data_IF_753057232446
#
_entry.id   IF_753057232446
#
_cell.length_a   1.000
_cell.length_b   1.000
_cell.length_c   1.000
_cell.angle_alpha   90.00
_cell.angle_beta   90.00
_cell.angle_gamma   90.00
#
_symmetry.space_group_name_H-M   'P 1'
#
loop_
_entity.id
_entity.type
_entity.pdbx_description
1 polymer ?
#
# COMPACT_ATOMS: atom_id res chain seq x y z
N UNK A 1 -2.67 -5.45 -20.80
CA UNK A 1 -3.14 -4.44 -20.01
C UNK A 1 -3.61 -5.13 -18.84
N UNK A 2 -3.05 -4.89 -17.86
CA UNK A 2 -4.17 -5.76 -16.05
C UNK A 2 -4.69 -4.20 -16.14
N UNK A 3 -6.41 -5.14 -15.78
CA UNK A 3 -7.31 -5.16 -15.51
C UNK A 3 -7.79 -5.89 -14.35
N UNK A 4 -8.69 -5.44 -13.04
CA UNK A 4 -8.88 -5.93 -12.02
C UNK A 4 -10.41 -4.78 -11.58
N UNK A 5 -10.78 -5.89 -10.53
CA UNK A 5 -11.72 -4.58 -9.72
C UNK A 5 -11.23 -3.82 -8.77
N UNK A 6 -12.40 -2.91 -8.70
CA UNK A 6 -11.70 -1.44 -8.49
C UNK A 6 -12.11 -1.93 -6.90
N UNK A 7 -11.62 -1.26 -6.21
CA UNK A 7 -11.39 -1.78 -4.38
C UNK A 7 -12.10 0.13 -4.27
N UNK A 8 -12.93 0.62 -3.35
CA UNK A 8 -12.69 1.36 -2.82
C UNK A 8 -13.26 1.70 -1.45
N UNK A 9 -13.01 1.97 -0.58
CA UNK A 9 -13.34 2.79 1.00
C UNK A 9 -13.53 0.94 1.59
N UNK A 10 -13.04 0.12 1.06
CA UNK A 10 -12.60 -1.03 1.76
C UNK A 10 -14.28 -2.10 1.04
N UNK A 11 -14.77 -1.48 -0.02
CA UNK A 11 -15.78 -2.43 -0.69
C UNK A 11 -15.61 -2.10 -2.28
N UNK A 12 -16.44 -3.31 -3.43
CA UNK A 12 -16.31 -3.31 -5.09
C UNK A 12 -17.02 -1.49 -4.92
N UNK A 13 -15.89 -1.13 -5.81
CA UNK A 13 -16.75 0.35 -6.70
C UNK A 13 -17.91 -0.44 -7.71
N UNK A 14 -18.66 0.56 -7.66
CA UNK A 14 -19.75 0.21 -9.18
C UNK A 14 -20.07 1.23 -10.06
N UNK A 15 -19.99 1.01 -10.93
CA UNK A 15 -20.28 2.16 -12.57
C UNK A 15 -22.04 2.36 -11.95
N UNK A 16 -22.19 3.71 -12.31
CA UNK A 16 -23.21 4.03 -12.61
C UNK A 16 -24.81 3.20 -13.19
N UNK A 17 -24.21 2.70 -14.19
CA UNK A 17 -25.08 1.30 -14.26
C UNK A 17 -25.60 -0.12 -13.42
N UNK A 18 -24.87 0.06 -12.30
CA UNK A 18 -24.48 -1.18 -11.59
C UNK A 18 -23.51 -2.41 -11.54
N UNK A 19 -22.50 -2.11 -12.36
CA UNK A 19 -21.75 -3.65 -12.66
C UNK A 19 -20.79 -2.93 -11.85
N UNK A 20 -19.89 -3.81 -11.33
CA UNK A 20 -18.40 -3.63 -10.66
C UNK A 20 -17.68 -2.75 -11.76
N UNK A 21 -16.90 -2.08 -11.15
CA UNK A 21 -15.97 -0.91 -11.53
C UNK A 21 -14.87 -1.91 -11.59
N UNK A 22 -14.04 -1.62 -12.85
CA UNK A 22 -12.36 -1.62 -12.73
C UNK A 22 -11.50 -0.96 -12.78
N UNK A 23 -10.71 -1.65 -12.61
CA UNK A 23 -9.20 -0.95 -12.16
C UNK A 23 -8.19 -1.21 -13.32
N UNK A 24 -7.82 -0.08 -13.82
CA UNK A 24 -6.55 -0.24 -15.08
C UNK A 24 -5.41 0.32 -14.86
N UNK A 25 -4.21 -0.61 -15.56
CA UNK A 25 -3.31 0.20 -15.47
C UNK A 25 -2.37 0.75 -14.30
N UNK A 26 -2.07 1.75 -14.09
CA UNK A 26 -1.11 2.03 -12.54
C UNK A 26 -2.30 2.10 -11.51
N UNK A 27 -3.56 2.10 -11.67
CA UNK A 27 -4.54 1.99 -10.54
C UNK A 27 -4.62 0.27 -10.00
N UNK A 28 -4.86 -0.94 -10.97
CA UNK A 28 -4.23 -1.89 -10.41
C UNK A 28 -3.14 -1.99 -9.56
N UNK A 29 -1.63 -1.43 -10.08
CA UNK A 29 -0.48 -1.42 -9.48
C UNK A 29 -0.95 -0.32 -7.99
N UNK A 30 -1.05 0.60 -7.66
CA UNK A 30 -1.96 1.04 -6.75
C UNK A 30 -2.63 0.73 -5.53
N UNK A 31 -3.46 -0.40 -5.80
CA UNK A 31 -4.59 -1.06 -5.30
C UNK A 31 -3.45 -2.35 -4.67
N UNK A 32 -3.00 -2.86 -5.71
CA UNK A 32 -1.96 -4.01 -4.85
C UNK A 32 -0.92 -3.73 -4.10
N UNK A 33 -0.02 -2.72 -4.17
CA UNK A 33 0.83 -2.08 -2.97
C UNK A 33 0.09 -1.44 -2.10
N UNK A 34 -1.16 -0.76 -1.70
CA UNK A 34 -1.77 0.02 -1.12
C UNK A 34 -1.87 -1.56 0.26
N UNK A 35 -2.95 -2.34 -0.56
CA UNK A 35 -3.36 -3.86 0.29
C UNK A 35 -2.02 -4.41 0.33
N UNK A 36 -0.80 -4.56 0.09
CA UNK A 36 0.33 -5.69 0.63
C UNK A 36 0.81 -4.59 1.91
N UNK A 37 0.87 -2.88 2.14
CA UNK A 37 1.51 -2.28 2.83
C UNK A 37 0.47 -2.37 3.79
N UNK A 38 -1.02 -2.57 4.05
CA UNK A 38 -1.71 -2.48 4.80
C UNK A 38 -2.04 -4.08 5.51
N UNK A 39 -1.66 -4.98 4.97
CA UNK A 39 -2.20 -6.55 4.94
C UNK A 39 -0.92 -7.04 6.35
N UNK A 40 -1.36 -7.53 7.35
CA UNK A 40 -0.07 -8.03 8.07
C UNK A 40 0.43 -9.20 7.17
N UNK A 41 1.93 -9.04 7.49
CA UNK A 41 2.75 -10.49 7.39
C UNK A 41 2.38 -11.32 7.76
N UNK A 42 2.23 -12.74 6.58
CA UNK A 42 2.04 -13.82 7.25
C UNK A 42 0.43 -14.07 7.04
N UNK A 43 -0.62 -12.93 7.12
CA UNK A 43 -2.22 -13.21 6.66
C UNK A 43 -2.82 -13.66 5.39
N UNK A 44 -1.95 -13.66 4.08
CA UNK A 44 -2.24 -14.28 3.07
C UNK A 44 -2.01 -15.79 3.60
N UNK A 45 -3.38 -16.41 3.54
CA UNK A 45 -3.48 -18.38 3.61
C UNK A 45 -2.73 -18.86 1.87
N UNK A 46 -2.57 -18.81 1.15
CA UNK A 46 -1.25 -19.10 0.13
C UNK A 46 -0.23 -18.94 0.06
N UNK A 47 0.24 -17.54 0.77
CA UNK A 47 0.99 -16.67 0.42
C UNK A 47 1.96 -15.86 1.56
N UNK A 48 2.09 -16.65 2.56
CA UNK A 48 2.66 -16.36 3.84
C UNK A 48 3.57 -15.36 3.68
N UNK A 49 4.53 -15.11 2.83
CA UNK A 49 5.09 -13.82 2.73
C UNK A 49 4.65 -12.64 2.47
N UNK A 50 2.90 -12.60 1.44
CA UNK A 50 2.73 -11.37 1.34
C UNK A 50 2.24 -10.41 2.75
N UNK A 51 2.43 -9.72 2.55
CA UNK A 51 1.91 -8.28 3.32
C UNK A 51 3.33 -7.51 4.01
N UNK A 52 3.06 -6.84 4.60
CA UNK A 52 4.20 -6.15 5.94
C UNK A 52 4.19 -5.67 6.94
N UNK A 53 5.63 -5.42 7.53
CA UNK A 53 5.08 -4.98 8.97
C UNK A 53 4.69 -3.78 9.60
N UNK A 54 4.22 -3.46 8.48
CA UNK A 54 3.45 -1.48 9.23
C UNK A 54 3.01 -1.72 10.52
N UNK A 55 2.05 -3.00 10.41
CA UNK A 55 0.73 -3.14 11.61
C UNK A 55 1.85 -2.91 13.17
N UNK A 56 3.07 -3.26 13.03
CA UNK A 56 3.73 -3.82 14.31
C UNK A 56 4.37 -1.96 14.98
N UNK A 57 3.91 -1.12 14.40
CA UNK A 57 3.94 0.50 14.47
C UNK A 57 2.84 1.11 14.93
N UNK A 58 1.66 0.06 15.12
CA UNK A 58 0.46 0.96 15.27
C UNK A 58 0.67 1.13 16.54
N UNK A 59 0.42 2.06 17.14
CA UNK A 59 0.07 3.07 18.81
C UNK A 59 1.30 3.01 18.97
N UNK A 60 2.84 2.43 18.32
CA UNK A 60 4.20 3.08 18.47
C UNK A 60 4.55 4.39 18.75
N UNK A 61 5.65 4.59 19.62
CA UNK A 61 5.59 6.40 19.82
C UNK A 61 6.50 6.62 18.15
N UNK A 62 5.85 7.93 18.30
CA UNK A 62 6.60 8.30 16.43
C UNK A 62 7.72 9.33 16.30
N UNK A 63 8.80 8.76 17.11
CA UNK A 63 9.98 9.20 17.26
C UNK A 63 10.95 8.85 16.35
N UNK A 64 12.15 9.46 16.41
CA UNK A 64 13.10 9.67 15.07
C UNK A 64 13.76 8.40 14.56
N UNK A 65 13.88 7.00 15.58
CA UNK A 65 14.12 5.34 15.40
C UNK A 65 12.99 5.13 14.07
N UNK A 66 11.17 5.18 14.99
CA UNK A 66 10.55 4.43 14.42
C UNK A 66 9.97 5.26 13.35
N UNK A 67 10.08 6.19 12.93
CA UNK A 67 9.93 6.68 11.58
C UNK A 67 10.66 6.22 10.83
N UNK A 68 12.25 5.91 11.08
CA UNK A 68 13.00 5.87 10.12
C UNK A 68 12.44 4.15 9.41
N UNK A 69 12.20 3.17 10.82
CA UNK A 69 12.41 1.79 10.81
C UNK A 69 10.70 2.00 9.56
N UNK A 70 9.64 2.67 10.40
CA UNK A 70 8.59 2.44 9.07
C UNK A 70 8.94 3.15 7.60
N UNK A 71 9.43 3.94 7.35
CA UNK A 71 10.24 4.42 6.23
C UNK A 71 10.48 3.02 5.60
N UNK A 72 11.79 2.60 6.00
CA UNK A 72 12.39 1.43 5.68
C UNK A 72 11.71 0.09 5.48
N UNK A 73 10.42 0.08 6.35
CA UNK A 73 9.73 -1.60 5.82
C UNK A 73 8.84 -1.28 4.66
N UNK A 74 8.29 0.41 4.75
CA UNK A 74 7.19 0.63 3.53
C UNK A 74 8.01 0.28 2.00
N UNK A 75 9.40 0.96 2.05
CA UNK A 75 10.34 0.87 0.78
C UNK A 75 10.64 -0.79 0.75
N UNK A 76 10.86 -1.55 1.38
CA UNK A 76 11.04 -2.81 1.37
C UNK A 76 10.05 -3.54 0.89
N UNK A 77 8.46 -3.50 1.27
CA UNK A 77 7.41 -4.19 0.59
C UNK A 77 6.98 -3.86 -0.31
N UNK A 78 7.45 -2.17 -0.97
CA UNK A 78 7.08 -2.23 -2.27
C UNK A 78 8.27 -2.60 -3.86
N UNK A 79 9.69 -2.64 -2.51
CA UNK A 79 10.70 -3.85 -3.62
C UNK A 79 10.26 -4.66 -3.77
N UNK A 80 9.51 -5.72 -2.71
CA UNK A 80 9.03 -7.19 -3.27
C UNK A 80 8.14 -6.98 -4.60
N UNK A 81 7.31 -6.13 -4.71
CA UNK A 81 6.05 -6.46 -6.12
C UNK A 81 7.67 -6.21 -7.32
N UNK A 82 7.88 -7.31 -8.25
CA UNK A 82 8.98 -7.18 -9.27
C UNK A 82 8.67 -6.07 -10.55
N UNK A 83 7.28 -5.09 -10.29
CA UNK A 83 7.14 -4.04 -11.29
C UNK A 83 7.77 -3.10 -10.76
N UNK A 84 8.38 -3.14 -9.37
CA UNK A 84 8.60 -1.60 -8.67
C UNK A 84 10.28 -1.93 -8.70
N UNK A 85 10.89 -0.55 -9.68
CA UNK A 85 12.25 -0.70 -9.47
C UNK A 85 13.01 0.34 -8.29
N UNK A 86 12.79 1.70 -7.72
CA UNK A 86 12.73 2.16 -7.05
C UNK A 86 11.59 2.52 -5.69
N UNK A 87 11.73 2.49 -5.02
CA UNK A 87 11.01 3.11 -3.37
C UNK A 87 11.50 4.39 -2.67
N UNK A 88 10.74 5.15 -2.27
CA UNK A 88 11.48 6.44 -1.56
C UNK A 88 10.42 6.60 -1.05
N UNK A 89 10.28 6.89 0.54
CA UNK A 89 9.88 6.92 1.63
C UNK A 89 9.88 8.85 2.37
N UNK A 90 9.16 9.82 2.53
CA UNK A 90 8.92 10.59 3.28
C UNK A 90 7.78 11.00 4.13
N UNK A 91 8.28 11.21 5.41
CA UNK A 91 7.11 11.93 6.24
C UNK A 91 6.50 13.33 6.08
N UNK A 92 5.20 13.15 5.52
CA UNK A 92 4.75 14.76 5.32
C UNK A 92 3.39 14.85 6.07
N UNK A 93 2.58 15.65 6.14
CA UNK A 93 1.42 15.47 6.76
C UNK A 93 0.25 14.99 6.04
N UNK A 94 -0.54 14.08 6.00
CA UNK A 94 -0.79 13.57 7.30
C UNK A 94 -0.53 11.94 7.20
N UNK A 95 0.63 11.81 7.24
CA UNK A 95 1.12 10.24 7.04
C UNK A 95 2.39 9.85 6.27
N UNK A 96 2.79 8.62 5.91
CA UNK A 96 3.75 8.65 5.21
C UNK A 96 3.48 8.61 3.37
N UNK A 97 4.41 9.70 3.08
CA UNK A 97 4.53 9.40 1.40
C UNK A 97 5.53 8.38 0.88
N UNK A 98 5.05 7.75 -0.23
CA UNK A 98 5.92 6.64 -0.88
C UNK A 98 5.57 7.44 -2.42
N UNK A 99 7.10 7.46 -2.63
CA UNK A 99 7.14 7.57 -4.42
C UNK A 99 7.76 6.09 -5.05
N UNK A 100 6.99 5.44 -5.75
CA UNK A 100 7.63 4.29 -6.28
C UNK A 100 7.44 4.39 -7.54
N UNK A 101 8.77 4.12 -8.55
CA UNK A 101 9.50 4.13 -9.64
C UNK A 101 9.21 2.81 -10.58
N UNK A 102 8.82 2.63 -11.74
CA UNK A 102 8.89 1.81 -12.63
C UNK A 102 9.79 2.25 -13.59
N UNK A 103 9.49 0.82 -14.83
CA UNK A 103 10.23 1.17 -15.73
C UNK A 103 9.83 2.44 -17.08
N UNK A 104 8.83 3.15 -16.78
CA UNK A 104 8.38 4.43 -17.55
C UNK A 104 7.15 5.45 -17.05
N UNK A 105 6.84 5.17 -15.45
CA UNK A 105 5.82 5.77 -14.65
C UNK A 105 6.39 5.57 -13.77
N UNK A 106 6.17 7.33 -12.34
CA UNK A 106 6.26 6.89 -11.05
C UNK A 106 4.91 6.97 -10.46
N UNK A 107 4.93 6.08 -9.55
CA UNK A 107 3.45 6.11 -8.51
C UNK A 107 3.60 6.94 -7.36
N UNK A 108 2.75 7.48 -6.94
CA UNK A 108 2.91 8.55 -5.32
C UNK A 108 1.48 7.57 -4.50
N UNK A 109 2.08 6.93 -3.58
CA UNK A 109 1.12 6.68 -2.51
C UNK A 109 1.38 7.35 -1.17
N UNK A 110 -0.04 7.36 -0.58
CA UNK A 110 -0.21 7.96 0.57
C UNK A 110 -0.40 6.56 1.84
N UNK A 111 0.27 6.98 2.83
CA UNK A 111 -0.13 6.11 3.89
C UNK A 111 -0.45 7.18 5.21
N UNK A 112 -1.70 7.20 5.29
CA UNK A 112 -2.44 7.59 6.60
C UNK A 112 -1.69 7.43 7.81
N UNK A 113 -1.37 8.38 8.80
CA UNK A 113 -0.71 8.14 9.95
C UNK A 113 -1.54 8.81 11.00
N UNK A 114 -1.55 7.50 12.45
CA UNK A 114 -1.48 7.02 12.58
C UNK A 114 -1.97 5.55 11.60
N UNK A 115 -1.49 4.68 11.38
CA UNK A 115 -2.39 3.22 10.59
C UNK A 115 -3.68 3.08 11.63
N UNK A 116 -4.82 3.22 10.97
CA UNK A 116 -6.10 3.13 11.87
C UNK A 116 -6.49 1.54 10.89
N UNK A 117 -6.70 0.72 12.14
CA UNK A 117 -7.25 -0.77 11.55
C UNK A 117 -8.50 -0.54 12.08
N UNK A 118 -9.37 0.23 11.05
CA UNK A 118 -11.03 -0.50 11.45
C UNK A 118 -11.27 -1.56 11.16
N UNK A 119 -11.75 -2.03 12.30
CA UNK A 119 -12.51 -3.09 12.97
C UNK A 119 -13.55 -3.36 11.74
N UNK A 120 -13.76 -4.11 11.02
CA UNK A 120 -14.82 -4.48 10.08
C UNK A 120 -15.46 -5.90 11.04
#
# INVERSE_FOLDING_TARGET
MYRDWKWQDGDFAFTPRGDAALAEGMEVLRQDLLARLVSPRGSHWAFPLEGSGLLDYVGAPLDDLTRTEVVQEAERTCLEDARVLEAAGEWAPPGLRLVVRLSEEALELLLPWPLEVTRG
#
